data_IF_891066380517
#
_entry.id   IF_891066380517
#
_cell.length_a   1.000
_cell.length_b   1.000
_cell.length_c   1.000
_cell.angle_alpha   90.00
_cell.angle_beta   90.00
_cell.angle_gamma   90.00
#
_symmetry.space_group_name_H-M   'P 1'
#
loop_
_entity.id
_entity.type
_entity.pdbx_description
1 polymer ?
#
# COMPACT_ATOMS: atom_id res chain seq x y z
N UNK A 1 -7.74 3.81 -4.74
CA UNK A 1 -7.53 2.51 -5.26
C UNK A 1 -6.33 3.04 -6.05
N UNK A 2 -4.89 3.21 -5.90
CA UNK A 2 -4.04 3.66 -7.03
C UNK A 2 -3.97 1.69 -8.06
N UNK A 3 -5.29 1.74 -8.98
CA UNK A 3 -4.95 0.40 -9.42
C UNK A 3 -4.38 0.65 -10.61
N UNK A 4 -2.91 -0.03 -10.82
CA UNK A 4 -1.70 -0.05 -11.68
C UNK A 4 -1.07 0.83 -10.91
N UNK A 5 0.23 0.37 -10.08
CA UNK A 5 1.08 0.80 -10.28
C UNK A 5 2.10 0.40 -11.27
N UNK A 6 1.54 1.51 -12.61
CA UNK A 6 2.56 1.25 -13.54
C UNK A 6 3.76 1.42 -13.15
N UNK A 7 4.79 1.09 -13.75
CA UNK A 7 6.60 1.03 -13.97
C UNK A 7 6.74 3.00 -13.32
N UNK A 8 5.89 4.12 -14.12
CA UNK A 8 5.71 5.35 -13.67
C UNK A 8 5.53 5.77 -12.30
N UNK A 9 4.81 4.67 -11.25
CA UNK A 9 4.89 5.65 -10.37
C UNK A 9 6.31 6.22 -9.73
N UNK A 10 6.00 7.53 -8.73
CA UNK A 10 6.85 8.36 -8.58
C UNK A 10 7.28 8.02 -7.25
N UNK A 11 8.64 8.52 -6.88
CA UNK A 11 8.91 8.26 -5.52
C UNK A 11 9.06 9.26 -4.30
N UNK A 12 8.85 10.36 -4.62
CA UNK A 12 8.60 11.77 -4.49
C UNK A 12 7.50 11.62 -3.17
N UNK A 13 6.55 10.93 -3.14
CA UNK A 13 5.41 10.80 -2.27
C UNK A 13 4.98 9.32 -1.57
N UNK A 14 6.36 8.21 -1.48
CA UNK A 14 6.23 7.39 -1.53
C UNK A 14 6.07 7.22 0.16
N UNK A 15 6.67 8.29 1.16
CA UNK A 15 6.16 8.53 2.50
C UNK A 15 5.02 8.44 3.31
N UNK A 16 4.19 9.46 2.30
CA UNK A 16 3.01 10.12 2.63
C UNK A 16 1.48 8.47 1.78
N UNK A 17 2.10 8.05 0.84
CA UNK A 17 1.23 6.88 0.83
C UNK A 17 1.33 5.65 1.56
N UNK A 18 3.12 5.31 1.32
CA UNK A 18 2.77 4.11 2.40
C UNK A 18 1.92 4.39 3.76
N UNK A 19 2.28 5.87 4.18
CA UNK A 19 1.34 5.90 5.30
C UNK A 19 -0.27 5.48 4.93
N UNK A 20 -0.46 6.56 3.93
CA UNK A 20 -1.80 5.92 4.03
C UNK A 20 -2.69 4.94 3.72
N UNK A 21 -1.77 4.02 2.95
CA UNK A 21 -1.38 2.42 2.54
C UNK A 21 -1.60 1.79 4.15
N UNK A 22 -0.70 1.98 5.06
CA UNK A 22 -0.94 1.34 6.31
C UNK A 22 -1.73 1.59 7.07
N UNK A 23 -2.63 3.21 7.24
CA UNK A 23 -3.55 3.28 7.96
C UNK A 23 -4.91 2.57 7.46
N UNK A 24 -5.11 2.25 6.11
CA UNK A 24 -5.72 1.63 5.43
C UNK A 24 -6.09 0.41 5.59
N UNK A 25 -4.93 -0.31 5.83
CA UNK A 25 -4.64 -2.07 5.59
C UNK A 25 -5.51 -1.71 7.48
N UNK A 26 -4.85 -1.32 8.08
CA UNK A 26 -4.87 -1.79 9.50
C UNK A 26 -6.16 -0.86 9.89
N UNK A 27 -6.80 -0.04 9.26
CA UNK A 27 -8.27 0.18 9.30
C UNK A 27 -9.58 -1.16 9.57
N UNK A 28 -8.78 -1.38 7.80
CA UNK A 28 -9.59 -2.60 7.05
C UNK A 28 -9.51 -4.15 8.32
N UNK A 29 -8.06 -4.21 9.03
CA UNK A 29 -7.93 -5.23 9.53
C UNK A 29 -8.73 -4.98 11.13
N UNK A 30 -9.32 -3.84 11.33
CA UNK A 30 -9.59 -3.31 12.85
C UNK A 30 -11.24 -3.57 12.71
N UNK A 31 -12.02 -3.83 11.35
CA UNK A 31 -13.50 -3.56 11.05
C UNK A 31 -13.48 -4.98 10.99
N UNK A 32 -13.16 -5.83 11.32
CA UNK A 32 -12.94 -7.66 10.91
C UNK A 32 -14.45 -7.95 10.11
N UNK A 33 -14.42 -7.00 8.81
CA UNK A 33 -14.96 -7.59 7.87
C UNK A 33 -13.84 -8.38 6.81
N UNK A 34 -14.50 -9.14 6.27
CA UNK A 34 -13.81 -10.27 5.52
C UNK A 34 -13.65 -10.08 4.04
N UNK A 35 -12.91 -9.31 4.34
CA UNK A 35 -11.86 -8.16 3.50
C UNK A 35 -10.48 -8.74 2.58
N UNK A 36 -9.93 -10.20 2.91
CA UNK A 36 -9.14 -10.32 2.45
C UNK A 36 -8.17 -10.17 0.96
N UNK A 37 -9.11 -10.45 0.28
CA UNK A 37 -8.95 -9.33 -1.30
C UNK A 37 -8.21 -8.15 -1.04
N UNK A 38 -9.13 -7.45 -0.22
CA UNK A 38 -9.01 -6.16 -0.16
C UNK A 38 -7.15 -5.77 0.71
N UNK A 39 -7.26 -6.63 1.93
CA UNK A 39 -6.02 -6.47 2.85
C UNK A 39 -4.82 -6.71 1.59
N UNK A 40 -5.17 -8.19 0.77
CA UNK A 40 -4.01 -8.51 -0.21
C UNK A 40 -3.47 -7.54 -1.26
N UNK A 41 -4.63 -6.65 -1.46
CA UNK A 41 -4.25 -5.83 -2.67
C UNK A 41 -3.65 -4.55 -2.00
N UNK A 42 -3.54 -4.29 -0.61
CA UNK A 42 -3.42 -3.22 0.16
C UNK A 42 -1.53 -3.59 0.47
N UNK A 43 -1.25 -4.85 0.83
CA UNK A 43 -0.25 -5.47 1.32
C UNK A 43 0.74 -4.86 0.05
N UNK A 44 0.83 -5.41 -1.31
CA UNK A 44 0.77 -6.06 -3.14
C UNK A 44 1.23 -4.01 -3.16
N UNK A 45 0.87 -2.94 -2.96
CA UNK A 45 1.05 -1.82 -3.10
C UNK A 45 1.94 -1.46 -2.43
N UNK A 46 1.87 -1.23 -1.05
CA UNK A 46 2.92 -1.03 -0.12
C UNK A 46 4.42 -1.74 -0.45
N UNK A 47 4.21 -3.08 -0.54
CA UNK A 47 5.68 -3.70 -0.98
C UNK A 47 6.16 -3.40 -2.36
N UNK A 48 5.31 -3.01 -3.01
CA UNK A 48 5.68 -2.65 -4.49
C UNK A 48 6.42 -1.37 -4.55
N UNK A 49 6.22 -0.57 -3.29
CA UNK A 49 6.04 1.27 -3.06
C UNK A 49 7.91 1.11 -2.55
N UNK A 50 7.67 0.39 -1.37
CA UNK A 50 8.77 0.16 -1.09
C UNK A 50 10.09 -0.69 -1.59
N UNK A 51 9.37 -1.49 -2.78
CA UNK A 51 10.87 -2.04 -3.27
C UNK A 51 11.51 -1.02 -4.96
N UNK A 52 9.83 -0.16 -5.30
CA UNK A 52 10.44 0.12 -6.48
C UNK A 52 11.40 1.50 -5.72
N UNK A 53 11.04 2.12 -4.66
CA UNK A 53 11.92 3.28 -4.15
C UNK A 53 12.67 2.81 -2.76
N UNK A 54 13.36 1.51 -3.28
CA UNK A 54 14.32 1.06 -2.31
C UNK A 54 14.01 1.56 -0.52
N UNK A 55 12.84 1.65 -0.20
CA UNK A 55 12.54 1.93 1.47
C UNK A 55 13.04 0.90 2.10
N UNK A 56 13.68 0.79 2.59
CA UNK A 56 14.04 -0.55 3.67
C UNK A 56 12.98 -0.21 4.93
N UNK A 57 12.69 -1.37 5.60
CA UNK A 57 11.74 -1.34 6.88
C UNK A 57 12.71 -0.59 8.10
#
# INVERSE_FOLDING_TARGET
MIDNLESSYDCSHAGNDLKQLQDELQSLQASGEDGQEQQNRLENQIRFIKNKCDIRP
#
